data_IF_324605284697
#
_entry.id   IF_324605284697
#
_cell.length_a   1.000
_cell.length_b   1.000
_cell.length_c   1.000
_cell.angle_alpha   90.00
_cell.angle_beta   90.00
_cell.angle_gamma   90.00
#
_symmetry.space_group_name_H-M   'P 1'
#
loop_
_entity.id
_entity.type
_entity.pdbx_description
1 polymer ?
#
# COMPACT_ATOMS: atom_id res chain seq x y z
N UNK A 1 29.62 -58.48 10.61
CA UNK A 1 29.82 -56.99 9.70
C UNK A 1 28.15 -56.57 9.17
N UNK A 2 26.92 -57.22 8.93
CA UNK A 2 25.84 -56.69 8.60
C UNK A 2 25.43 -55.96 9.56
N UNK A 3 25.18 -56.04 10.79
CA UNK A 3 24.58 -54.66 11.59
C UNK A 3 24.97 -53.59 11.56
N UNK A 4 26.51 -53.32 11.20
CA UNK A 4 26.98 -52.43 10.70
C UNK A 4 26.91 -51.28 9.73
N UNK A 5 26.46 -51.81 8.98
CA UNK A 5 25.75 -51.50 7.20
C UNK A 5 24.83 -50.77 7.65
N UNK A 6 23.61 -50.88 8.43
CA UNK A 6 21.85 -51.13 8.20
C UNK A 6 22.53 -49.60 9.22
N UNK A 7 23.30 -49.56 10.08
CA UNK A 7 23.32 -48.43 11.38
C UNK A 7 23.74 -47.14 10.20
N UNK A 8 24.71 -47.24 9.26
CA UNK A 8 25.79 -46.66 8.54
C UNK A 8 23.75 -45.93 7.41
N UNK A 9 23.26 -46.91 6.79
CA UNK A 9 22.29 -46.50 5.80
C UNK A 9 21.32 -45.70 6.54
N UNK A 10 20.95 -46.06 7.94
CA UNK A 10 19.82 -45.18 9.30
C UNK A 10 20.07 -43.25 9.03
N UNK A 11 21.81 -43.38 9.46
CA UNK A 11 22.43 -42.35 9.74
C UNK A 11 22.22 -41.67 8.70
N UNK A 12 22.59 -42.26 6.86
CA UNK A 12 22.68 -41.37 5.99
C UNK A 12 21.05 -40.94 5.58
N UNK A 13 20.38 -41.72 6.30
CA UNK A 13 18.74 -41.36 5.35
C UNK A 13 18.38 -40.09 6.69
N UNK A 14 18.47 -39.94 8.14
CA UNK A 14 17.94 -39.13 9.01
C UNK A 14 19.23 -37.80 8.44
N UNK A 15 20.32 -37.62 8.01
CA UNK A 15 20.87 -36.62 7.43
C UNK A 15 20.28 -36.08 6.27
N UNK A 16 20.41 -36.63 5.34
CA UNK A 16 19.82 -36.58 4.21
C UNK A 16 18.31 -36.19 4.31
N UNK A 17 17.31 -36.36 5.15
CA UNK A 17 16.29 -35.86 5.12
C UNK A 17 16.32 -34.45 5.77
N UNK A 18 17.10 -34.55 6.55
CA UNK A 18 17.40 -33.29 8.14
C UNK A 18 17.59 -32.19 6.79
N UNK A 19 18.66 -32.27 5.87
CA UNK A 19 19.14 -31.45 4.59
C UNK A 19 18.28 -31.10 3.98
N UNK A 20 17.36 -32.08 3.20
CA UNK A 20 16.45 -31.96 2.30
C UNK A 20 14.77 -31.00 2.77
N UNK A 21 14.80 -31.21 4.00
CA UNK A 21 13.56 -30.29 4.68
C UNK A 21 14.25 -29.21 5.02
N UNK A 22 15.72 -28.92 5.28
CA UNK A 22 16.02 -27.68 5.59
C UNK A 22 16.06 -26.71 4.32
N UNK A 23 16.67 -27.37 3.24
CA UNK A 23 16.76 -26.33 1.53
C UNK A 23 15.57 -26.23 1.46
N UNK A 24 14.39 -27.05 1.27
CA UNK A 24 12.72 -26.60 0.88
C UNK A 24 12.43 -25.57 1.95
N UNK A 25 12.57 -25.69 3.51
CA UNK A 25 12.32 -24.22 4.27
C UNK A 25 13.30 -23.23 3.75
N UNK A 26 13.92 -23.01 3.87
CA UNK A 26 15.09 -21.97 3.03
C UNK A 26 14.30 -21.51 1.67
N UNK A 27 14.32 -22.29 0.68
CA UNK A 27 13.51 -21.90 -0.65
C UNK A 27 12.37 -21.07 -0.67
N UNK A 28 11.66 -21.90 0.36
CA UNK A 28 9.87 -21.15 0.93
C UNK A 28 10.34 -20.00 1.57
N UNK A 29 11.10 -19.75 2.63
CA UNK A 29 11.34 -18.42 2.60
C UNK A 29 11.93 -17.29 1.75
N UNK A 30 12.94 -17.61 0.75
CA UNK A 30 13.06 -16.85 -0.21
C UNK A 30 12.14 -16.59 -0.96
N UNK A 31 11.04 -17.52 -1.27
CA UNK A 31 10.19 -17.47 -1.96
C UNK A 31 8.97 -16.21 -1.40
N UNK A 32 8.99 -16.28 -0.36
CA UNK A 32 7.93 -15.90 0.71
C UNK A 32 8.90 -14.16 0.45
N UNK A 33 9.93 -13.98 0.45
CA UNK A 33 10.34 -12.40 0.68
C UNK A 33 10.55 -11.65 -0.52
N UNK A 34 10.67 -12.61 -1.77
CA UNK A 34 10.78 -11.92 -2.89
C UNK A 34 8.90 -11.78 -3.00
N UNK A 35 7.99 -12.23 -3.11
CA UNK A 35 6.62 -12.01 -3.53
C UNK A 35 6.57 -10.83 -3.00
N UNK A 36 7.07 -10.55 -1.47
CA UNK A 36 7.12 -9.17 -1.27
C UNK A 36 8.05 -7.76 -1.50
N UNK A 37 8.78 -8.22 -2.33
CA UNK A 37 9.69 -7.53 -3.03
C UNK A 37 8.77 -7.14 -4.77
N UNK A 38 8.30 -8.15 -5.21
CA UNK A 38 7.33 -8.18 -6.36
C UNK A 38 6.23 -7.17 -6.08
N UNK A 39 5.55 -7.22 -4.76
CA UNK A 39 4.44 -6.82 -4.58
C UNK A 39 4.72 -5.17 -4.20
N UNK A 40 5.64 -4.73 -3.61
CA UNK A 40 6.32 -3.18 -3.01
C UNK A 40 6.60 -2.93 -4.64
N UNK A 41 7.35 -3.57 -5.55
CA UNK A 41 7.57 -3.37 -6.93
C UNK A 41 6.50 -2.75 -7.48
N UNK A 42 5.82 -3.53 -7.74
CA UNK A 42 4.34 -3.18 -8.47
C UNK A 42 3.32 -1.79 -7.72
N UNK A 43 3.50 -1.91 -6.39
CA UNK A 43 2.62 -0.68 -6.07
C UNK A 43 3.20 0.20 -5.91
N UNK A 44 4.76 0.66 -6.09
CA UNK A 44 5.35 2.04 -6.30
C UNK A 44 5.78 1.98 -7.22
N UNK A 45 5.67 0.98 -8.76
CA UNK A 45 6.26 1.33 -9.80
C UNK A 45 5.01 3.16 -10.63
N UNK A 46 6.00 3.86 -10.85
CA UNK A 46 4.86 4.76 -11.76
C UNK A 46 3.44 4.47 -12.64
N UNK A 47 3.73 3.68 -13.73
CA UNK A 47 2.86 3.20 -14.48
C UNK A 47 1.39 2.57 -13.62
N UNK A 48 2.05 1.95 -12.58
CA UNK A 48 0.72 0.88 -12.07
C UNK A 48 0.22 2.13 -10.88
N UNK A 49 0.86 3.14 -9.96
CA UNK A 49 0.26 4.26 -9.16
C UNK A 49 -0.35 4.80 -10.35
N UNK A 50 -0.12 5.29 -11.76
CA UNK A 50 -1.22 6.10 -12.68
C UNK A 50 -1.94 5.45 -12.94
N UNK A 51 -2.24 3.78 -13.01
CA UNK A 51 -3.23 3.32 -13.35
C UNK A 51 -4.17 3.00 -12.38
N UNK A 52 -3.99 2.36 -11.10
CA UNK A 52 -4.54 2.67 -9.90
C UNK A 52 -5.48 4.39 -9.48
N UNK A 53 -4.78 5.23 -9.88
CA UNK A 53 -5.67 6.44 -9.48
C UNK A 53 -6.53 7.05 -10.36
N UNK A 54 -6.35 5.94 -11.92
CA UNK A 54 -7.09 6.41 -13.27
C UNK A 54 -8.36 5.60 -12.72
N UNK A 55 -7.91 4.71 -12.92
CA UNK A 55 -8.83 3.33 -12.69
C UNK A 55 -10.00 3.17 -11.40
N UNK A 56 -9.00 3.79 -10.40
CA UNK A 56 -9.82 3.85 -9.10
C UNK A 56 -11.01 4.67 -9.22
N UNK A 57 -10.43 6.43 -10.06
CA UNK A 57 -11.45 6.94 -10.17
C UNK A 57 -12.90 6.67 -10.76
N UNK A 58 -13.02 5.53 -11.48
CA UNK A 58 -14.11 5.06 -12.47
C UNK A 58 -14.69 3.40 -12.05
N UNK A 59 -14.01 2.75 -11.41
CA UNK A 59 -14.32 1.14 -11.19
C UNK A 59 -13.95 0.77 -10.01
N UNK A 60 -12.67 1.42 -9.56
CA UNK A 60 -11.62 0.34 -8.95
C UNK A 60 -12.06 0.35 -7.01
N UNK A 61 -13.38 0.93 -6.98
CA UNK A 61 -13.47 1.07 -5.42
C UNK A 61 -14.06 0.32 -5.04
N UNK A 62 -14.73 -1.33 -5.96
CA UNK A 62 -14.77 -2.63 -5.61
C UNK A 62 -13.70 -3.27 -4.73
N UNK A 63 -12.71 -3.25 -5.83
CA UNK A 63 -11.66 -3.89 -5.43
C UNK A 63 -10.89 -3.62 -3.85
N UNK A 64 -10.60 -2.25 -3.52
CA UNK A 64 -9.94 -1.98 -2.70
C UNK A 64 -10.40 -1.78 -1.59
N UNK A 65 -12.26 -2.04 -1.36
CA UNK A 65 -13.10 -1.60 -0.12
C UNK A 65 -13.20 -2.74 0.33
N UNK A 66 -13.38 -3.98 -0.08
CA UNK A 66 -14.00 -5.21 -0.43
C UNK A 66 -15.60 -4.94 -0.14
N UNK A 67 -16.13 -6.73 -0.05
CA UNK A 67 -17.23 -6.65 -0.11
C UNK A 67 -18.07 -5.79 0.61
N UNK A 68 -17.52 -5.44 2.23
CA UNK A 68 -17.84 -4.95 3.06
C UNK A 68 -18.37 -3.57 3.54
N UNK A 69 -18.11 -3.02 2.72
CA UNK A 69 -18.18 -1.13 2.62
C UNK A 69 -19.52 -1.08 2.15
N UNK A 70 -20.38 0.09 2.46
CA UNK A 70 -21.72 0.80 2.66
C UNK A 70 -21.58 1.00 1.15
N UNK A 71 -23.14 0.36 0.49
CA UNK A 71 -23.11 0.80 -0.90
C UNK A 71 -23.40 2.32 -1.21
N UNK A 72 -24.08 2.66 -0.48
CA UNK A 72 -23.73 4.54 -0.20
C UNK A 72 -22.76 5.23 -0.48
N UNK A 73 -21.77 4.52 0.45
CA UNK A 73 -20.40 5.29 0.69
C UNK A 73 -19.83 4.88 -0.80
N UNK A 74 -19.90 3.42 -1.35
CA UNK A 74 -19.16 3.30 -3.01
C UNK A 74 -20.03 4.93 -3.86
N UNK A 75 -21.51 4.43 -3.56
CA UNK A 75 -22.04 5.50 -4.64
C UNK A 75 -21.06 6.97 -4.33
N UNK A 76 -21.22 7.33 -3.40
CA UNK A 76 -20.63 9.06 -2.97
C UNK A 76 -19.11 8.76 -3.85
N UNK A 77 -18.14 7.44 -3.50
CA UNK A 77 -17.25 7.65 -3.56
C UNK A 77 -17.00 8.05 -5.45
N UNK A 78 -17.63 6.95 -5.98
CA UNK A 78 -18.26 6.86 -7.46
C UNK A 78 -18.36 8.62 -8.28
N UNK A 79 -19.79 8.72 -7.35
CA UNK A 79 -19.72 10.51 -7.90
C UNK A 79 -18.89 11.35 -7.50
N UNK A 80 -17.96 11.24 -6.50
CA UNK A 80 -16.80 12.13 -6.07
C UNK A 80 -15.65 11.95 -7.38
N UNK A 81 -15.48 10.83 -7.70
CA UNK A 81 -14.65 10.33 -8.48
C UNK A 81 -15.16 10.77 -10.29
N UNK A 82 -16.43 10.68 -10.43
CA UNK A 82 -16.65 10.94 -11.28
C UNK A 82 -16.49 12.27 -11.90
N UNK A 83 -16.37 13.21 -10.98
CA UNK A 83 -16.45 14.71 -10.75
C UNK A 83 -15.40 14.96 -10.75
N UNK A 84 -14.15 14.90 -10.58
CA UNK A 84 -13.02 14.82 -10.37
C UNK A 84 -12.17 15.48 -11.69
N UNK A 85 -11.78 16.33 -11.98
CA UNK A 85 -10.96 17.37 -12.89
C UNK A 85 -9.41 16.74 -12.88
N UNK A 86 -9.49 15.62 -14.99
CA UNK A 86 -8.14 15.47 -15.11
C UNK A 86 -6.82 16.24 -14.33
N UNK A 87 -6.91 17.17 -13.95
CA UNK A 87 -6.16 18.16 -13.21
C UNK A 87 -6.22 17.31 -11.74
N UNK A 88 -6.94 16.51 -10.53
CA UNK A 88 -6.72 16.82 -9.36
C UNK A 88 -6.21 15.01 -9.66
N UNK A 89 -6.49 14.35 -10.55
CA UNK A 89 -6.26 12.94 -10.76
C UNK A 89 -4.23 12.87 -11.25
N UNK A 90 -4.68 14.33 -12.34
CA UNK A 90 -2.78 14.11 -12.43
C UNK A 90 -1.79 14.24 -10.92
N UNK A 91 -2.32 15.43 -10.59
CA UNK A 91 -1.68 15.70 -9.29
C UNK A 91 -1.82 14.92 -8.31
N UNK A 92 -2.83 13.92 -8.74
CA UNK A 92 -2.43 12.84 -7.35
C UNK A 92 -1.77 11.73 -8.14
N UNK A 93 -2.00 10.99 -8.45
CA UNK A 93 -0.67 9.95 -9.48
C UNK A 93 0.54 10.63 -8.93
N UNK A 94 0.75 12.08 -9.44
CA UNK A 94 2.11 12.79 -9.39
C UNK A 94 3.06 12.72 -7.86
N UNK A 95 1.99 12.95 -6.82
CA UNK A 95 2.56 13.29 -5.66
C UNK A 95 2.77 11.91 -5.14
N UNK A 96 1.78 10.72 -5.38
CA UNK A 96 1.88 9.27 -5.12
C UNK A 96 2.68 8.68 -5.65
N UNK A 97 3.58 8.94 -6.83
CA UNK A 97 4.61 8.31 -7.75
C UNK A 97 5.73 9.09 -6.84
N UNK A 98 6.10 10.32 -5.93
CA UNK A 98 6.96 10.74 -5.87
C UNK A 98 7.40 10.41 -4.11
N UNK A 99 6.13 10.16 -3.55
CA UNK A 99 5.37 9.66 -1.96
C UNK A 99 6.29 8.60 -2.39
N UNK A 100 5.80 7.49 -2.50
CA UNK A 100 6.11 6.05 -3.03
C UNK A 100 8.01 5.86 -3.44
N UNK A 101 8.56 6.70 -4.41
CA UNK A 101 9.60 6.55 -4.70
C UNK A 101 11.07 6.77 -2.88
N UNK A 102 10.52 7.36 -2.50
CA UNK A 102 10.94 7.41 -0.99
C UNK A 102 10.87 6.88 0.10
N UNK A 103 9.85 5.84 -0.40
CA UNK A 103 9.81 4.84 0.54
C UNK A 103 10.88 3.78 0.41
N UNK A 104 11.36 3.56 1.62
CA UNK A 104 12.20 2.14 2.11
C UNK A 104 12.23 1.17 2.96
N UNK A 105 12.46 -0.17 2.46
CA UNK A 105 12.33 -1.06 3.58
C UNK A 105 13.19 -2.29 3.55
N UNK A 106 13.38 -2.93 4.42
CA UNK A 106 13.79 -4.18 4.60
C UNK A 106 13.12 -5.68 5.00
N UNK A 107 13.18 -6.71 4.52
CA UNK A 107 12.73 -7.73 5.40
C UNK A 107 13.51 -7.85 6.55
N UNK A 108 13.57 -8.18 7.77
CA UNK A 108 14.16 -8.30 8.88
C UNK A 108 14.06 -10.11 9.42
N UNK A 109 12.50 -10.58 9.25
CA UNK A 109 12.90 -11.88 9.27
C UNK A 109 11.46 -12.50 8.63
N UNK A 110 11.77 -13.96 8.55
CA UNK A 110 10.11 -14.55 7.71
C UNK A 110 9.97 -15.41 8.35
N UNK A 111 9.21 -16.39 8.53
CA UNK A 111 8.37 -17.32 8.83
C UNK A 111 7.75 -17.77 8.12
N UNK A 112 7.41 -19.41 7.90
CA UNK A 112 6.48 -19.96 6.95
C UNK A 112 5.92 -21.05 7.45
N UNK A 113 4.63 -21.04 7.51
CA UNK A 113 4.38 -22.28 8.03
C UNK A 113 2.80 -23.05 7.43
N UNK A 114 2.77 -24.19 7.15
CA UNK A 114 1.73 -24.65 6.65
C UNK A 114 1.24 -23.37 5.04
N UNK A 115 1.79 -23.65 4.66
CA UNK A 115 1.34 -22.55 3.30
C UNK A 115 0.99 -21.03 3.37
N UNK A 116 1.20 -20.97 4.70
CA UNK A 116 1.48 -19.04 5.51
C UNK A 116 2.51 -18.84 5.55
N UNK A 117 3.07 -17.48 5.26
CA UNK A 117 4.08 -16.45 5.47
C UNK A 117 4.18 -15.37 6.52
N UNK A 118 4.75 -14.80 7.06
CA UNK A 118 4.70 -13.67 7.68
C UNK A 118 5.90 -12.78 7.96
N UNK A 119 5.96 -11.91 7.04
CA UNK A 119 7.08 -11.32 7.70
C UNK A 119 7.31 -10.40 7.94
N UNK A 120 8.41 -9.90 9.16
CA UNK A 120 8.75 -8.41 9.35
C UNK A 120 9.52 -7.52 8.44
N UNK A 121 8.98 -6.66 8.61
CA UNK A 121 9.38 -5.44 7.48
C UNK A 121 10.06 -4.28 8.21
N UNK A 122 11.08 -3.82 8.23
CA UNK A 122 11.56 -2.31 8.55
C UNK A 122 10.94 -1.95 7.36
N UNK A 123 10.06 -0.31 7.88
CA UNK A 123 9.56 0.19 6.50
C UNK A 123 9.69 1.79 6.95
N UNK A 124 10.26 2.88 6.08
CA UNK A 124 10.17 3.79 6.22
C UNK A 124 9.11 4.65 5.33
N UNK A 125 8.89 6.02 5.33
CA UNK A 125 8.11 6.22 4.39
C UNK A 125 7.79 7.63 4.48
N UNK A 126 7.30 8.94 3.70
CA UNK A 126 6.70 10.08 4.04
C UNK A 126 5.04 9.87 4.75
N UNK A 127 5.24 10.86 6.26
CA UNK A 127 4.19 10.66 6.59
C UNK A 127 3.07 12.23 6.13
N UNK A 128 2.34 11.61 5.37
CA UNK A 128 1.63 12.77 4.99
C UNK A 128 0.11 13.09 6.16
N UNK A 129 0.23 12.32 6.45
CA UNK A 129 -0.99 12.68 7.92
C UNK A 129 -0.70 13.85 8.80
N UNK A 130 0.52 13.67 8.84
CA UNK A 130 1.17 14.58 9.53
C UNK A 130 1.27 15.74 9.65
N UNK A 131 0.64 16.58 8.21
CA UNK A 131 0.49 17.82 7.62
C UNK A 131 -0.87 17.79 7.86
N UNK A 132 -1.68 17.63 8.58
CA UNK A 132 -3.75 18.19 8.41
C UNK A 132 -3.80 19.25 8.54
N UNK A 133 -3.20 19.99 9.65
CA UNK A 133 -3.45 20.96 10.09
C UNK A 133 -3.03 21.90 8.58
N UNK A 134 -1.91 21.55 8.44
CA UNK A 134 -1.30 22.42 7.06
C UNK A 134 -1.90 22.65 5.95
N UNK A 135 -2.86 21.70 5.61
CA UNK A 135 -3.66 21.16 4.79
C UNK A 135 -4.88 21.72 4.91
N UNK A 136 -5.27 22.02 6.34
CA UNK A 136 -6.58 22.55 7.04
C UNK A 136 -6.11 24.33 6.43
N UNK A 137 -5.13 25.00 7.09
CA UNK A 137 -5.00 25.96 6.47
C UNK A 137 -4.99 26.67 5.30
N UNK A 138 -3.92 26.06 4.80
CA UNK A 138 -4.13 25.87 2.72
C UNK A 138 -5.08 26.26 2.25
N UNK A 139 -6.59 25.04 2.43
CA UNK A 139 -7.77 25.01 2.03
C UNK A 139 -8.47 26.21 2.78
N UNK A 140 -8.69 26.80 3.84
CA UNK A 140 -8.96 27.95 4.39
C UNK A 140 -8.31 29.09 3.72
N UNK A 141 -7.23 29.51 3.34
CA UNK A 141 -6.59 30.52 2.96
C UNK A 141 -7.33 30.52 1.40
N UNK A 142 -7.59 29.47 0.84
CA UNK A 142 -7.74 29.54 -1.00
C UNK A 142 -9.32 29.66 -0.81
N UNK A 143 -9.87 29.02 0.21
CA UNK A 143 -11.57 29.08 -0.05
C UNK A 143 -11.65 31.14 0.28
N UNK A 144 -11.14 31.18 1.09
CA UNK A 144 -11.03 33.38 1.20
C UNK A 144 -10.62 33.96 0.08
N UNK A 145 -9.66 33.44 -0.71
CA UNK A 145 -9.29 34.15 -1.81
C UNK A 145 -10.21 33.96 -2.98
N UNK A 146 -10.61 32.74 -3.08
CA UNK A 146 -12.02 32.48 -3.75
C UNK A 146 -13.34 32.42 -3.41
N UNK A 147 -13.24 33.21 -2.74
CA UNK A 147 -15.04 33.25 -1.79
C UNK A 147 -15.99 33.38 -2.96
N UNK A 148 -15.95 34.40 -3.81
CA UNK A 148 -16.70 34.76 -4.97
C UNK A 148 -16.83 34.07 -5.73
N UNK A 149 -15.96 33.19 -6.30
CA UNK A 149 -15.94 31.75 -7.13
C UNK A 149 -16.75 30.84 -6.41
N UNK A 150 -16.39 30.70 -5.37
CA UNK A 150 -16.84 29.42 -4.65
C UNK A 150 -18.71 29.72 -4.00
N UNK A 151 -18.80 31.31 -4.03
CA UNK A 151 -20.16 30.85 -3.80
C UNK A 151 -21.26 30.88 -5.12
N UNK A 152 -20.75 31.04 -6.03
CA UNK A 152 -21.21 30.17 -7.50
C UNK A 152 -21.53 29.05 -7.67
N UNK A 153 -20.48 28.14 -6.49
CA UNK A 153 -20.29 26.85 -7.16
C UNK A 153 -21.91 25.85 -6.12
N UNK A 154 -22.11 25.10 -7.09
CA UNK A 154 -22.87 24.07 -6.60
C UNK A 154 -22.04 22.76 -5.59
N UNK A 155 -22.95 22.31 -4.86
CA UNK A 155 -21.74 21.08 -3.85
C UNK A 155 -20.96 20.25 -4.95
N UNK A 156 -21.05 19.86 -5.88
CA UNK A 156 -20.66 18.58 -7.12
C UNK A 156 -18.86 19.82 -7.28
N UNK A 157 -19.56 20.95 -7.68
CA UNK A 157 -18.02 22.01 -7.97
C UNK A 157 -17.13 22.23 -6.75
N UNK A 158 -17.77 22.17 -5.67
CA UNK A 158 -16.99 22.66 -4.36
C UNK A 158 -16.17 21.58 -4.38
N UNK A 159 -16.86 20.27 -4.22
CA UNK A 159 -15.92 19.37 -3.67
C UNK A 159 -15.01 19.25 -4.99
N UNK A 160 -15.13 19.47 -6.62
CA UNK A 160 -14.05 18.79 -7.42
C UNK A 160 -12.95 20.10 -6.83
N UNK A 161 -13.22 21.08 -6.34
CA UNK A 161 -12.64 22.58 -6.05
C UNK A 161 -11.51 21.94 -5.33
N UNK A 162 -12.21 21.89 -4.23
CA UNK A 162 -11.62 20.94 -2.81
C UNK A 162 -10.49 19.78 -2.93
N UNK A 163 -11.11 19.16 -3.58
CA UNK A 163 -9.83 17.55 -4.17
C UNK A 163 -8.90 18.20 -5.49
N UNK A 164 -9.57 19.23 -6.52
CA UNK A 164 -8.16 20.13 -6.83
C UNK A 164 -7.24 20.62 -5.71
N UNK A 165 -7.28 21.59 -4.73
CA UNK A 165 -6.18 22.39 -4.07
C UNK A 165 -6.10 21.34 -3.14
N UNK A 166 -6.63 20.10 -2.80
CA UNK A 166 -5.93 19.23 -1.94
C UNK A 166 -4.67 18.55 -2.95
N UNK A 167 -4.88 18.22 -3.78
CA UNK A 167 -3.98 17.23 -5.05
C UNK A 167 -2.93 17.94 -4.71
N UNK A 168 -2.84 19.35 -5.24
CA UNK A 168 -1.83 20.31 -5.45
C UNK A 168 -1.49 20.79 -4.21
N UNK A 169 -1.93 20.78 -2.83
CA UNK A 169 -0.97 21.33 -1.74
C UNK A 169 -0.08 19.62 -1.70
N UNK A 170 -0.45 18.22 -1.81
CA UNK A 170 0.51 17.46 -1.38
C UNK A 170 1.31 17.03 -2.40
N UNK A 171 1.09 17.31 -3.71
CA UNK A 171 1.96 17.96 -4.80
C UNK A 171 3.12 18.43 -4.75
N UNK A 172 2.97 19.83 -4.21
CA UNK A 172 3.98 20.66 -3.16
C UNK A 172 4.81 20.38 -2.09
N UNK A 173 3.47 19.64 -1.46
CA UNK A 173 4.50 18.85 0.13
C UNK A 173 5.43 17.40 -0.14
N UNK A 174 5.26 16.59 -1.37
CA UNK A 174 6.16 15.75 -1.25
C UNK A 174 7.30 16.37 -2.02
N UNK A 175 7.58 17.53 -2.27
CA UNK A 175 9.24 17.48 -3.05
C UNK A 175 9.88 18.68 -2.05
N UNK A 176 9.06 19.14 -0.97
CA UNK A 176 9.86 19.50 0.73
C UNK A 176 11.43 18.82 0.42
N UNK A 177 11.83 19.44 0.90
CA UNK A 177 12.81 19.14 1.52
C UNK A 177 12.96 18.41 3.47
N UNK A 178 12.24 19.61 3.94
CA UNK A 178 11.79 19.26 4.98
C UNK A 178 10.14 18.15 5.57
N UNK A 179 10.55 17.36 4.41
CA UNK A 179 9.41 16.27 4.33
C UNK A 179 9.40 15.22 5.83
N UNK A 180 8.46 14.84 6.72
CA UNK A 180 8.39 14.48 7.74
C UNK A 180 8.47 12.93 7.19
N UNK A 181 8.63 11.87 7.91
CA UNK A 181 8.45 10.37 7.84
C UNK A 181 7.83 9.65 9.18
N UNK A 182 7.13 8.46 8.74
CA UNK A 182 6.80 7.45 9.85
C UNK A 182 8.01 6.16 9.17
N UNK A 183 8.28 5.58 10.21
CA UNK A 183 9.16 4.87 10.38
C UNK A 183 8.86 3.50 11.31
N UNK A 184 8.40 1.87 11.16
CA UNK A 184 8.46 1.29 11.87
C UNK A 184 8.58 -0.10 11.67
N UNK A 185 8.74 -1.11 12.20
CA UNK A 185 8.94 -2.86 12.04
C UNK A 185 7.24 -3.39 12.13
N UNK A 186 6.96 -3.28 10.70
CA UNK A 186 5.51 -3.94 10.34
C UNK A 186 5.20 -5.68 10.01
N UNK A 187 4.15 -6.70 10.72
CA UNK A 187 4.05 -7.68 9.84
C UNK A 187 3.32 -7.19 8.46
N UNK A 188 3.79 -8.35 7.52
CA UNK A 188 3.15 -8.84 6.33
C UNK A 188 3.14 -9.86 6.17
N UNK A 189 1.81 -10.22 5.86
CA UNK A 189 1.28 -11.41 5.62
C UNK A 189 0.74 -12.07 4.30
N UNK A 190 1.66 -13.37 3.59
CA UNK A 190 1.88 -13.96 2.64
C UNK A 190 1.07 -15.27 2.50
N UNK A 191 0.62 -15.38 1.91
CA UNK A 191 -0.15 -17.06 1.27
C UNK A 191 0.20 -17.40 0.14
N UNK A 192 0.22 -18.64 -0.11
CA UNK A 192 0.65 -19.75 -1.16
C UNK A 192 -0.40 -19.74 -2.05
N UNK A 193 -0.58 -19.52 -3.08
CA UNK A 193 -1.96 -19.45 -4.04
C UNK A 193 -1.43 -20.92 -4.99
N UNK A 194 -1.41 -21.83 -5.20
CA UNK A 194 -1.13 -23.04 -6.11
C UNK A 194 0.11 -23.51 -5.97
N UNK A 195 1.39 -22.91 -6.42
CA UNK A 195 2.80 -22.87 -6.84
C UNK A 195 3.10 -21.59 -6.75
N UNK A 196 2.82 -20.71 -6.02
CA UNK A 196 3.37 -19.09 -6.25
C UNK A 196 3.08 -18.60 -4.97
N UNK A 197 3.54 -17.85 -4.20
CA UNK A 197 3.60 -17.06 -3.19
C UNK A 197 3.15 -15.54 -3.24
N UNK A 198 1.97 -14.58 -2.84
CA UNK A 198 1.67 -13.54 -2.59
C UNK A 198 1.27 -13.16 -1.31
N UNK A 199 1.74 -11.95 -1.46
CA UNK A 199 1.15 -10.57 -0.28
C UNK A 199 -0.41 -10.58 -0.37
N UNK A 200 -0.97 -10.80 1.09
CA UNK A 200 -2.62 -11.21 0.88
C UNK A 200 -3.09 -9.50 0.74
N UNK A 201 -3.81 -9.30 -0.17
CA UNK A 201 -4.30 -7.91 -0.63
C UNK A 201 -5.69 -7.90 0.12
N UNK A 202 -5.64 -8.17 1.18
CA UNK A 202 -6.90 -7.44 2.36
C UNK A 202 -6.40 -6.25 3.00
N UNK A 203 -7.14 -5.66 3.03
CA UNK A 203 -6.75 -4.55 3.92
C UNK A 203 -6.69 -4.17 5.47
N UNK A 204 -7.80 -5.41 5.85
CA UNK A 204 -7.75 -5.37 7.51
C UNK A 204 -6.78 -6.56 7.84
N UNK A 205 -6.00 -7.12 7.09
CA UNK A 205 -4.82 -7.89 7.84
C UNK A 205 -3.87 -7.39 7.67
N UNK A 206 -3.20 -6.74 6.16
CA UNK A 206 -2.24 -5.85 5.93
C UNK A 206 -2.26 -4.61 5.61
N UNK A 207 -2.99 -3.76 6.93
CA UNK A 207 -3.51 -2.43 6.71
C UNK A 207 -2.08 -1.51 6.89
N UNK A 208 -0.92 -2.29 7.76
CA UNK A 208 -0.05 -1.36 8.03
C UNK A 208 1.17 -1.02 6.79
N UNK A 209 1.16 -2.12 5.86
CA UNK A 209 1.91 -1.57 4.77
C UNK A 209 1.25 -0.47 3.95
N UNK A 210 -0.50 -0.44 3.91
CA UNK A 210 -0.98 0.02 2.40
C UNK A 210 -0.85 2.11 3.66
N UNK A 211 -0.65 1.78 4.62
CA UNK A 211 -0.42 3.46 5.37
C UNK A 211 0.74 4.02 4.52
N UNK A 212 2.08 3.45 4.00
CA UNK A 212 2.78 4.05 3.90
C UNK A 212 2.90 3.74 2.24
N UNK A 213 2.04 2.94 1.42
CA UNK A 213 1.77 3.00 -0.18
C UNK A 213 0.71 4.62 -0.24
N UNK A 214 0.03 5.09 0.57
CA UNK A 214 -0.43 6.25 0.34
C UNK A 214 -2.03 5.81 0.27
N UNK A 215 -2.15 4.58 0.53
CA UNK A 215 -3.92 4.19 0.42
C UNK A 215 -4.78 3.89 1.90
N UNK A 216 -3.90 4.51 3.23
CA UNK A 216 -4.05 4.40 3.95
C UNK A 216 -5.07 5.72 4.19
N UNK A 217 -5.35 6.62 3.29
CA UNK A 217 -6.11 7.48 3.51
C UNK A 217 -7.61 7.82 3.31
N UNK A 218 -8.30 6.05 3.47
CA UNK A 218 -8.99 5.86 3.54
C UNK A 218 -9.75 6.57 4.52
N UNK A 219 -11.37 6.50 4.76
CA UNK A 219 -12.38 6.96 5.35
C UNK A 219 -12.32 8.11 6.63
N UNK A 220 -11.19 7.94 7.18
CA UNK A 220 -10.54 9.01 8.67
C UNK A 220 -9.95 10.25 8.24
N UNK A 221 -10.27 10.59 6.74
CA UNK A 221 -9.80 11.74 5.81
C UNK A 221 -11.23 12.10 5.81
N UNK A 222 -12.41 11.45 6.17
CA UNK A 222 -13.59 12.01 5.73
C UNK A 222 -14.46 12.20 6.71
N UNK A 223 -13.95 12.18 8.15
CA UNK A 223 -14.79 12.44 9.49
C UNK A 223 -14.78 13.92 9.91
#
# INVERSE_FOLDING_TARGET
MKKSLTMILLFLSIFGFSNAKTKTLNNEKQAVINSFYEFMKFHTSPENVKKNVFDNSVDGTNEILGNNVNNQFKKDLKNIAASQTNKSLINAADYLIIANSKISYKVLNAEVKNGTGVLTVHIKGPNLTAYGSELQNYIKKISNENKKKISKMNNKQYQSFLLEKSSEFYLQLVKRNDLKYMESDIKVYVKKYSNTWGVIQDYTINNAIYKYLGFGYGPELMR
#
